data_IF_750861657531
#
_entry.id   IF_750861657531
#
_cell.length_a   1.000
_cell.length_b   1.000
_cell.length_c   1.000
_cell.angle_alpha   90.00
_cell.angle_beta   90.00
_cell.angle_gamma   90.00
#
_symmetry.space_group_name_H-M   'P 1'
#
loop_
_entity.id
_entity.type
_entity.pdbx_description
1 polymer ?
#
# COMPACT_ATOMS: atom_id res chain seq x y z
N UNK A 1 4.49 17.82 -3.54
CA UNK A 1 2.82 17.68 -4.49
C UNK A 1 3.20 16.26 -4.81
N UNK A 2 1.21 15.77 -5.39
CA UNK A 2 1.19 14.51 -5.83
C UNK A 2 0.90 14.76 -6.99
N UNK A 3 1.34 13.54 -8.02
CA UNK A 3 0.79 13.64 -9.19
C UNK A 3 0.62 12.55 -8.96
N UNK A 4 -0.46 12.32 -10.50
CA UNK A 4 -1.00 11.30 -11.04
C UNK A 4 0.04 10.47 -11.96
N UNK A 5 0.87 9.05 -11.66
CA UNK A 5 1.62 9.21 -12.69
C UNK A 5 1.01 8.23 -13.91
N UNK A 6 -0.19 7.47 -13.76
CA UNK A 6 -0.76 6.95 -14.44
C UNK A 6 -2.21 6.24 -13.95
N UNK A 7 -3.23 6.00 -15.21
CA UNK A 7 -4.23 5.30 -14.41
C UNK A 7 -4.54 4.26 -15.86
N UNK A 8 -5.07 3.69 -15.93
CA UNK A 8 -5.39 2.43 -16.83
C UNK A 8 -6.73 1.74 -16.39
N UNK A 9 -7.49 1.44 -17.44
CA UNK A 9 -8.86 0.78 -17.32
C UNK A 9 -8.66 -0.79 -16.65
N UNK A 10 -8.93 -1.66 -15.59
CA UNK A 10 -8.76 -2.90 -15.18
C UNK A 10 -10.10 -3.47 -15.18
N UNK A 11 -10.12 -4.85 -15.99
CA UNK A 11 -10.95 -5.74 -15.90
C UNK A 11 -11.07 -6.56 -14.90
N UNK A 12 -9.94 -6.50 -14.10
CA UNK A 12 -9.95 -7.71 -12.68
C UNK A 12 -9.15 -6.84 -11.89
N UNK A 13 -8.97 -6.98 -10.79
CA UNK A 13 -7.48 -6.35 -10.00
C UNK A 13 -6.49 -7.46 -10.22
N UNK A 14 -6.12 -8.53 -11.37
CA UNK A 14 -5.36 -9.00 -11.28
C UNK A 14 -3.88 -8.78 -11.71
N UNK A 15 -3.33 -9.78 -11.56
CA UNK A 15 -1.69 -9.26 -11.55
C UNK A 15 -0.99 -8.85 -13.14
N UNK A 16 -1.66 -9.59 -14.76
CA UNK A 16 -2.03 -8.98 -15.87
C UNK A 16 -2.12 -7.37 -16.14
N UNK A 17 -2.99 -6.87 -14.99
CA UNK A 17 -3.85 -5.59 -15.06
C UNK A 17 -2.75 -4.57 -14.57
N UNK A 18 -1.79 -5.17 -13.41
CA UNK A 18 -1.15 -4.51 -12.49
C UNK A 18 0.12 -4.18 -13.74
N UNK A 19 0.47 -5.38 -13.64
CA UNK A 19 2.00 -5.28 -15.01
C UNK A 19 1.41 -4.32 -16.17
N UNK A 20 0.50 -4.46 -16.81
CA UNK A 20 0.52 -3.17 -17.52
C UNK A 20 0.55 -2.30 -17.41
N UNK A 21 -0.01 -1.45 -16.58
CA UNK A 21 0.32 -0.04 -16.01
C UNK A 21 1.95 0.02 -15.48
N UNK A 22 1.90 -0.83 -14.53
CA UNK A 22 3.65 -0.95 -14.12
C UNK A 22 4.96 -0.80 -15.33
N UNK A 23 4.30 -1.67 -16.30
CA UNK A 23 5.41 -1.95 -17.44
C UNK A 23 5.46 -0.43 -18.43
N UNK A 24 3.73 -0.17 -18.66
CA UNK A 24 3.82 1.41 -19.45
C UNK A 24 4.51 2.38 -18.63
N UNK A 25 4.61 2.44 -17.15
CA UNK A 25 5.07 3.65 -15.78
C UNK A 25 7.00 3.34 -16.44
N UNK A 26 7.21 1.98 -17.12
CA UNK A 26 8.66 1.92 -17.10
C UNK A 26 9.36 2.34 -18.36
N UNK A 27 8.52 2.29 -19.12
CA UNK A 27 8.17 2.46 -20.65
C UNK A 27 8.48 3.99 -20.99
N UNK A 28 7.81 4.91 -20.05
CA UNK A 28 7.88 6.50 -19.66
C UNK A 28 8.80 7.16 -18.64
N UNK A 29 9.62 6.07 -18.43
CA UNK A 29 11.39 6.49 -17.88
C UNK A 29 11.25 6.07 -16.39
N UNK A 30 10.78 5.21 -15.88
CA UNK A 30 10.78 4.50 -14.42
C UNK A 30 11.33 3.00 -14.81
N UNK A 31 12.55 3.53 -15.00
CA UNK A 31 13.13 2.12 -15.73
C UNK A 31 13.93 1.90 -13.93
N UNK A 32 14.40 2.37 -13.14
CA UNK A 32 15.17 1.68 -11.91
C UNK A 32 13.44 1.90 -10.64
N UNK A 33 13.97 0.14 -10.29
CA UNK A 33 12.80 -0.18 -9.28
C UNK A 33 12.92 0.76 -8.06
N UNK A 34 11.51 1.43 -7.85
CA UNK A 34 11.15 2.00 -6.88
C UNK A 34 11.82 1.56 -5.57
N UNK A 35 11.95 2.58 -4.53
CA UNK A 35 12.89 1.73 -2.98
C UNK A 35 11.79 1.45 -2.58
N UNK A 36 10.25 1.69 -2.56
CA UNK A 36 9.22 1.23 -1.69
C UNK A 36 8.02 1.47 -2.76
N UNK A 37 6.96 0.40 -2.88
CA UNK A 37 6.06 -0.05 -3.19
C UNK A 37 4.55 0.01 -1.64
N UNK A 38 4.13 1.32 -2.24
CA UNK A 38 3.19 0.77 -0.89
C UNK A 38 1.25 0.77 -1.56
N UNK A 39 0.82 -0.09 -1.14
CA UNK A 39 -0.29 -1.04 -1.89
C UNK A 39 -1.45 -0.91 -1.10
N UNK A 40 -2.77 -1.55 -1.02
CA UNK A 40 -3.49 -2.10 -0.10
C UNK A 40 -3.20 -3.67 -0.22
N UNK A 41 -3.98 -4.31 -0.43
CA UNK A 41 -4.26 -5.76 -0.32
C UNK A 41 -4.46 -7.12 -1.39
N UNK A 42 -4.17 -6.09 -2.31
CA UNK A 42 -4.27 -6.41 -3.96
C UNK A 42 -3.22 -7.21 -4.13
N UNK A 43 -3.54 -8.74 -3.83
CA UNK A 43 -2.32 -9.55 -4.71
C UNK A 43 -1.90 -9.86 -5.83
N UNK A 44 -2.40 -9.03 -7.08
CA UNK A 44 -2.41 -8.70 -8.09
C UNK A 44 -1.14 -8.05 -8.43
N UNK A 45 -1.44 -6.53 -7.64
CA UNK A 45 -0.21 -5.47 -7.52
C UNK A 45 0.89 -6.32 -6.70
N UNK A 46 0.71 -7.20 -5.81
CA UNK A 46 2.05 -7.15 -5.45
C UNK A 46 2.60 -8.35 -6.12
N UNK A 47 2.00 -9.32 -6.63
CA UNK A 47 2.95 -9.94 -7.67
C UNK A 47 3.50 -9.31 -9.33
N UNK A 48 2.95 -8.29 -9.47
CA UNK A 48 2.91 -7.31 -10.58
C UNK A 48 4.53 -6.79 -9.92
N UNK A 49 4.96 -6.01 -9.10
CA UNK A 49 5.71 -5.12 -8.28
C UNK A 49 6.85 -6.58 -8.45
N UNK A 50 6.67 -7.54 -7.42
CA UNK A 50 7.28 -8.21 -7.68
C UNK A 50 8.79 -9.03 -8.43
N UNK A 51 7.38 -8.96 -9.66
CA UNK A 51 8.21 -9.39 -11.17
C UNK A 51 8.92 -8.54 -11.97
N UNK A 52 8.32 -7.00 -11.69
CA UNK A 52 9.40 -5.92 -12.77
C UNK A 52 10.10 -5.65 -11.88
N UNK A 53 10.16 -5.54 -10.39
CA UNK A 53 10.80 -4.76 -9.64
C UNK A 53 11.35 -5.61 -8.01
N UNK A 54 12.30 -6.97 -8.05
CA UNK A 54 12.23 -7.67 -6.82
C UNK A 54 12.64 -6.99 -5.85
N UNK A 55 13.37 -5.82 -6.47
CA UNK A 55 14.70 -5.21 -4.92
C UNK A 55 13.43 -4.09 -4.37
N UNK A 56 12.38 -4.06 -5.27
CA UNK A 56 11.50 -3.06 -3.90
C UNK A 56 10.81 -3.58 -3.00
N UNK A 57 11.11 -2.79 -1.83
CA UNK A 57 10.52 -3.03 -0.56
C UNK A 57 8.95 -3.09 -0.82
N UNK A 58 7.79 -3.60 0.00
CA UNK A 58 6.64 -3.58 0.10
C UNK A 58 6.27 -2.92 1.26
N UNK A 59 4.99 -2.45 1.14
CA UNK A 59 4.65 -1.82 2.52
C UNK A 59 2.89 -1.82 2.25
N UNK A 60 2.10 -1.70 3.36
CA UNK A 60 1.02 -1.24 3.35
C UNK A 60 0.54 -0.46 3.31
N UNK A 61 -0.32 0.21 2.80
CA UNK A 61 -0.92 1.44 2.72
C UNK A 61 -1.44 1.51 4.51
N UNK A 62 -1.01 2.23 5.06
CA UNK A 62 -1.76 2.88 6.18
C UNK A 62 -3.11 3.36 6.61
N UNK A 63 -3.58 4.61 5.51
CA UNK A 63 -4.97 4.87 5.05
C UNK A 63 -5.66 3.89 4.68
N UNK A 64 -5.43 3.20 3.91
CA UNK A 64 -6.54 1.84 3.68
C UNK A 64 -6.34 0.58 4.91
N UNK A 65 -5.54 0.32 5.52
CA UNK A 65 -5.59 -0.50 6.16
C UNK A 65 -6.14 0.12 7.73
N UNK A 66 -6.52 1.45 7.72
CA UNK A 66 -6.67 2.56 8.79
C UNK A 66 -8.57 2.11 8.76
N UNK A 67 -8.61 2.30 7.10
CA UNK A 67 -10.47 1.66 7.00
C UNK A 67 -10.61 0.92 7.04
N UNK A 68 -9.91 -0.24 6.63
CA UNK A 68 -10.05 -1.68 6.62
C UNK A 68 -10.51 -2.06 7.93
N UNK A 69 -9.79 -1.53 9.16
CA UNK A 69 -9.91 -1.67 10.96
C UNK A 69 -11.29 -1.35 10.88
N UNK A 70 -11.76 -0.09 10.58
CA UNK A 70 -12.88 0.65 11.24
C UNK A 70 -13.97 0.17 10.52
N UNK A 71 -14.03 -0.29 9.19
CA UNK A 71 -15.01 -1.26 8.70
C UNK A 71 -15.56 -2.15 9.74
N UNK A 72 -14.69 -2.64 10.54
CA UNK A 72 -15.04 -4.29 10.87
C UNK A 72 -15.15 -3.15 13.10
N UNK A 73 -15.33 -2.52 12.91
CA UNK A 73 -15.60 -2.02 14.77
C UNK A 73 -17.00 -1.23 14.12
N UNK A 74 -17.39 -1.50 15.29
CA UNK A 74 -18.36 -0.42 16.06
C UNK A 74 -18.31 1.15 16.14
N UNK A 75 -19.40 1.90 15.66
CA UNK A 75 -18.86 3.22 15.52
C UNK A 75 -18.46 3.85 17.00
N UNK A 76 -19.21 3.65 17.91
CA UNK A 76 -18.40 4.36 19.11
C UNK A 76 -17.10 3.73 19.44
N UNK A 77 -16.45 3.07 19.11
CA UNK A 77 -15.36 2.03 19.26
C UNK A 77 -13.55 2.88 18.51
N UNK A 78 -14.87 3.46 17.06
CA UNK A 78 -13.64 3.41 15.87
C UNK A 78 -12.71 4.98 16.42
N UNK A 79 -13.34 6.20 17.20
CA UNK A 79 -12.56 7.18 17.50
C UNK A 79 -10.64 6.85 18.23
N UNK A 80 -11.21 5.85 19.48
CA UNK A 80 -10.71 5.03 20.07
C UNK A 80 -8.92 4.15 19.44
N UNK A 81 -9.86 3.19 18.68
CA UNK A 81 -9.09 2.32 17.68
C UNK A 81 -8.37 3.21 16.82
N UNK A 82 -8.98 4.28 16.08
CA UNK A 82 -7.81 4.90 15.45
C UNK A 82 -6.81 5.73 15.91
N UNK A 83 -7.22 6.26 17.05
CA UNK A 83 -5.98 6.74 17.91
C UNK A 83 -5.22 6.32 17.94
N UNK A 84 -4.93 4.87 18.73
CA UNK A 84 -3.95 3.69 19.36
C UNK A 84 -3.07 3.40 17.83
N UNK A 85 -4.44 3.03 16.47
CA UNK A 85 -3.20 2.83 15.31
C UNK A 85 -2.62 3.70 15.24
N UNK A 86 -3.17 5.25 15.16
CA UNK A 86 -2.00 5.90 15.28
C UNK A 86 -0.31 6.41 15.68
N UNK A 87 -0.58 5.83 17.18
CA UNK A 87 0.08 5.58 17.75
C UNK A 87 1.28 3.88 17.35
N UNK A 88 0.76 3.64 16.92
CA UNK A 88 1.38 2.53 16.49
C UNK A 88 2.39 3.23 15.35
N UNK A 89 2.19 3.33 14.12
CA UNK A 89 2.99 3.58 12.95
C UNK A 89 3.52 4.91 13.15
N UNK A 90 3.07 6.06 14.26
CA UNK A 90 3.72 6.96 14.74
C UNK A 90 4.87 6.41 15.93
N UNK A 91 5.23 5.69 16.08
CA UNK A 91 6.21 5.41 17.40
C UNK A 91 7.51 5.53 16.64
N UNK A 92 8.64 5.72 17.11
CA UNK A 92 9.72 6.60 16.72
C UNK A 92 10.38 5.16 16.69
N UNK A 93 10.30 3.98 17.28
CA UNK A 93 10.62 3.07 16.70
C UNK A 93 9.66 1.56 16.81
N UNK A 94 10.30 0.70 16.06
CA UNK A 94 9.63 -0.69 15.66
C UNK A 94 9.13 -1.20 16.80
N UNK A 95 10.43 -0.81 17.72
CA UNK A 95 10.14 -1.79 19.36
C UNK A 95 9.07 -1.25 20.17
N UNK A 96 9.12 0.21 19.72
CA UNK A 96 7.46 0.73 20.32
C UNK A 96 6.51 0.38 19.37
N UNK A 97 6.25 0.53 18.71
CA UNK A 97 5.26 0.27 18.04
C UNK A 97 4.94 -1.22 17.95
N UNK A 98 5.42 -2.33 18.38
CA UNK A 98 5.12 -3.60 19.20
C UNK A 98 4.48 -3.72 20.45
N UNK A 99 4.24 -2.47 21.05
CA UNK A 99 3.92 -2.37 22.55
C UNK A 99 2.24 -2.27 22.21
N UNK A 100 1.59 -1.46 21.50
CA UNK A 100 0.79 -1.52 20.92
C UNK A 100 -0.29 -2.13 20.74
N UNK A 101 -0.12 -3.47 20.22
CA UNK A 101 -0.42 -4.65 19.91
C UNK A 101 -0.65 -5.26 21.08
#
# INVERSE_FOLDING_TARGET
MQRIIGVTDGYRESAASWEEVLTDLKQRGLENSPKLAVGDGALGFWRAVAKLWPETNQQRCQVHKTANVMEKLPKVMQPKVKEALHDIWQAETRKEAYKGI
#
